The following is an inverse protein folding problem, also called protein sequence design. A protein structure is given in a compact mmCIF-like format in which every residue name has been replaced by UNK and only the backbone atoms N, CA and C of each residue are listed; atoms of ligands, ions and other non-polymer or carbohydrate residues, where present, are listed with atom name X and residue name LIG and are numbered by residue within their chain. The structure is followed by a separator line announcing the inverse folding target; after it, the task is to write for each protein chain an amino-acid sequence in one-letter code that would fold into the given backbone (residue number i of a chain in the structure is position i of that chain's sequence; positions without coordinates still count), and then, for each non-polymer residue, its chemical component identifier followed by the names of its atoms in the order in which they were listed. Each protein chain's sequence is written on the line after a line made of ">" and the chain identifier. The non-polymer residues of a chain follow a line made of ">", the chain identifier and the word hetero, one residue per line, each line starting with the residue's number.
data_IF_735354155860
#
_entry.id   IF_735354155860
#
_cell.length_a   1.000
_cell.length_b   1.000
_cell.length_c   1.000
_cell.angle_alpha   90.00
_cell.angle_beta   90.00
_cell.angle_gamma   90.00
#
_symmetry.space_group_name_H-M   'P 1'
#
loop_
_entity.id
_entity.type
_entity.pdbx_description
1 polymer ?
#
# COMPACT_ATOMS: atom_id res chain seq x y z
N UNK A 1 -10.81 12.81 0.59
CA UNK A 1 -11.90 13.72 1.73
C UNK A 1 -11.49 15.34 1.75
N UNK A 2 -11.55 16.23 1.47
CA UNK A 2 -11.15 17.27 1.63
C UNK A 2 -9.84 17.87 3.10
N UNK A 3 -10.19 16.95 3.80
CA UNK A 3 -9.52 17.23 5.35
C UNK A 3 -8.43 16.22 5.26
N UNK A 4 -8.03 15.41 4.08
CA UNK A 4 -6.83 14.14 3.82
C UNK A 4 -7.45 13.11 4.29
N UNK A 5 -6.35 11.86 4.42
CA UNK A 5 -6.99 10.60 4.44
C UNK A 5 -5.75 9.87 5.05
N UNK A 6 -5.33 8.65 5.17
CA UNK A 6 -4.82 7.60 5.44
C UNK A 6 -3.54 6.99 4.57
N UNK A 7 -2.57 7.64 4.31
CA UNK A 7 -1.01 6.74 3.29
C UNK A 7 -0.97 5.82 3.65
N UNK A 8 -1.16 4.90 2.66
CA UNK A 8 -0.93 3.48 3.74
C UNK A 8 0.43 3.07 2.28
N UNK A 9 1.21 1.89 2.61
CA UNK A 9 2.42 1.21 1.81
C UNK A 9 1.87 -0.21 2.06
N UNK A 10 1.81 -1.01 1.34
CA UNK A 10 1.97 -2.55 1.19
C UNK A 10 3.31 -2.86 0.92
N UNK A 11 4.49 -3.94 1.40
CA UNK A 11 5.43 -4.14 1.18
C UNK A 11 5.79 -5.79 1.09
N UNK A 12 6.86 -6.28 0.36
CA UNK A 12 6.80 -7.29 0.64
C UNK A 12 8.27 -7.67 1.41
N UNK A 13 8.19 -8.61 2.25
CA UNK A 13 9.37 -9.17 3.03
C UNK A 13 9.30 -10.14 3.22
N UNK A 14 11.02 -10.44 3.29
CA UNK A 14 11.41 -12.16 3.70
C UNK A 14 11.72 -11.98 5.40
N UNK A 15 10.26 -12.89 6.19
CA UNK A 15 11.33 -13.10 7.09
C UNK A 15 12.18 -13.90 7.54
N UNK A 16 12.66 -13.72 9.01
CA UNK A 16 14.43 -14.03 9.10
C UNK A 16 14.31 -15.73 9.33
N UNK A 17 13.25 -16.35 9.21
CA UNK A 17 12.97 -17.87 9.37
C UNK A 17 12.38 -18.46 8.19
N UNK A 18 12.52 -17.69 7.06
CA UNK A 18 12.13 -18.62 5.83
C UNK A 18 12.82 -19.38 5.24
N UNK A 19 12.27 -20.57 5.06
CA UNK A 19 12.56 -22.06 4.80
C UNK A 19 12.77 -21.63 3.64
N UNK A 20 12.81 -20.76 2.34
CA UNK A 20 13.15 -20.64 1.01
C UNK A 20 13.83 -18.93 0.51
N UNK A 21 14.45 -18.59 1.30
CA UNK A 21 14.71 -16.98 0.82
C UNK A 21 15.52 -16.34 -0.32
N UNK A 22 15.72 -17.50 -1.26
CA UNK A 22 16.08 -17.43 -2.32
C UNK A 22 15.19 -17.28 -3.34
N UNK A 23 14.31 -18.24 -3.12
CA UNK A 23 12.91 -18.21 -3.65
C UNK A 23 12.06 -17.14 -3.52
N UNK A 24 12.16 -16.20 -2.40
CA UNK A 24 11.30 -15.03 -2.19
C UNK A 24 11.92 -13.63 -2.79
N UNK A 25 13.24 -14.11 -2.62
CA UNK A 25 14.12 -13.17 -3.30
C UNK A 25 13.94 -12.93 -4.64
N UNK A 26 14.26 -14.10 -5.54
CA UNK A 26 13.63 -14.34 -6.93
C UNK A 26 12.04 -13.80 -7.44
N UNK A 27 11.16 -13.90 -6.52
CA UNK A 27 9.79 -13.59 -6.60
C UNK A 27 9.63 -12.07 -6.55
N UNK A 28 10.59 -11.46 -5.76
CA UNK A 28 10.76 -9.45 -5.50
C UNK A 28 11.09 -9.25 -6.67
N UNK A 29 12.24 -10.26 -7.18
CA UNK A 29 12.74 -9.56 -8.92
C UNK A 29 11.83 -9.63 -9.72
N UNK A 30 11.55 -10.37 -9.47
CA UNK A 30 10.25 -10.59 -10.77
C UNK A 30 9.05 -10.01 -10.36
N UNK A 31 8.67 -9.68 -9.47
CA UNK A 31 7.21 -8.69 -9.21
C UNK A 31 7.93 -6.95 -9.61
N UNK A 32 9.52 -6.75 -9.24
CA UNK A 32 9.63 -5.29 -9.56
C UNK A 32 9.92 -4.98 -10.76
N UNK A 33 10.51 -6.44 -12.08
CA UNK A 33 9.87 -5.99 -13.59
C UNK A 33 8.57 -4.94 -13.95
N UNK A 34 9.03 -4.16 -14.87
CA UNK A 34 7.77 -2.91 -15.20
C UNK A 34 6.44 -3.46 -15.43
N UNK A 35 6.52 -4.52 -16.56
CA UNK A 35 5.53 -5.30 -16.76
C UNK A 35 5.04 -6.00 -15.83
N UNK A 36 5.25 -6.61 -14.98
CA UNK A 36 4.55 -7.75 -14.41
C UNK A 36 3.72 -6.60 -13.10
N UNK A 37 4.85 -5.58 -12.90
CA UNK A 37 4.25 -4.39 -11.51
C UNK A 37 3.08 -3.94 -12.40
N UNK A 38 3.14 -3.40 -13.76
CA UNK A 38 2.13 -2.62 -14.31
C UNK A 38 0.95 -3.80 -14.31
N UNK A 39 0.80 -5.00 -14.63
CA UNK A 39 -0.12 -6.06 -14.86
C UNK A 39 -1.18 -5.62 -13.52
N UNK A 40 0.04 -6.01 -12.20
CA UNK A 40 -0.93 -5.33 -10.90
C UNK A 40 -1.68 -4.61 -10.32
N UNK A 41 -0.94 -3.24 -11.03
CA UNK A 41 -2.06 -2.28 -11.21
C UNK A 41 -3.17 -1.89 -12.15
N UNK A 42 -3.42 -3.07 -12.70
CA UNK A 42 -4.09 -2.61 -14.49
C UNK A 42 -5.15 -3.76 -13.84
N UNK A 43 -4.93 -4.68 -12.93
CA UNK A 43 -5.96 -5.70 -12.55
C UNK A 43 -6.51 -5.16 -11.08
N UNK A 44 -5.78 -4.46 -10.61
CA UNK A 44 -6.54 -4.50 -9.11
C UNK A 44 -6.69 -2.70 -9.02
N UNK A 45 -5.79 -1.54 -9.95
CA UNK A 45 -6.42 -0.23 -9.67
C UNK A 45 -5.87 0.04 -8.10
N UNK A 46 -4.44 -0.67 -7.74
CA UNK A 46 -3.48 0.12 -6.89
C UNK A 46 -2.12 0.37 -7.50
N UNK A 47 -2.31 1.76 -7.03
CA UNK A 47 -1.23 2.62 -7.72
C UNK A 47 0.02 2.17 -7.55
N UNK A 48 0.87 1.02 -8.29
CA UNK A 48 2.70 0.97 -8.32
C UNK A 48 3.79 2.13 -7.77
N UNK A 49 4.60 1.30 -7.29
CA UNK A 49 5.76 1.93 -6.39
C UNK A 49 6.87 2.08 -7.47
N UNK A 50 6.51 1.11 -8.25
CA UNK A 50 7.55 0.88 -9.45
C UNK A 50 7.57 2.24 -10.34
N UNK A 51 8.42 3.45 -10.30
CA UNK A 51 8.28 4.40 -11.38
C UNK A 51 8.65 3.83 -12.96
N UNK A 52 9.04 3.03 -13.21
CA UNK A 52 9.15 2.77 -14.54
C UNK A 52 8.21 1.53 -15.24
N UNK A 53 7.35 1.06 -14.07
CA UNK A 53 5.51 0.56 -14.67
C UNK A 53 4.82 1.14 -15.06
N UNK A 54 4.67 2.85 -14.61
CA UNK A 54 3.75 3.81 -14.74
C UNK A 54 3.66 3.72 -16.41
N UNK A 55 4.12 3.88 -17.19
CA UNK A 55 4.52 4.22 -18.99
C UNK A 55 3.26 2.93 -18.99
N UNK A 56 3.22 1.66 -18.43
CA UNK A 56 2.81 0.27 -19.15
C UNK A 56 1.00 0.20 -17.95
N UNK A 57 0.70 1.43 -17.50
CA UNK A 57 -0.46 1.72 -16.84
C UNK A 57 -1.72 1.89 -17.53
N UNK A 58 -2.68 1.25 -17.63
CA UNK A 58 -3.71 1.55 -18.93
C UNK A 58 -3.95 3.02 -18.74
N UNK A 59 -4.72 3.39 -19.92
CA UNK A 59 -4.89 5.03 -19.63
C UNK A 59 -6.32 5.37 -18.65
N UNK A 60 -6.89 4.31 -18.36
CA UNK A 60 -8.50 4.40 -17.40
C UNK A 60 -7.64 4.20 -15.94
N UNK A 61 -6.86 3.72 -16.07
CA UNK A 61 -6.28 3.13 -14.35
C UNK A 61 -5.15 4.64 -14.17
N UNK A 62 -4.35 5.10 -14.60
CA UNK A 62 -3.72 5.90 -14.96
C UNK A 62 -3.95 7.84 -14.57
N UNK A 63 -5.17 7.73 -15.21
CA UNK A 63 -5.97 8.68 -15.14
C UNK A 63 -6.91 8.70 -13.67
N UNK A 64 -7.47 7.91 -12.65
CA UNK A 64 -8.09 7.57 -12.25
C UNK A 64 -7.26 8.37 -10.63
N UNK A 65 -8.11 9.71 -10.31
CA UNK A 65 -7.33 10.32 -8.88
C UNK A 65 -7.30 9.57 -8.04
N UNK A 66 -8.53 8.70 -7.47
CA UNK A 66 -9.12 7.67 -6.52
C UNK A 66 -7.58 6.50 -6.39
N UNK A 67 -7.09 6.52 -7.52
CA UNK A 67 -6.24 5.67 -7.81
C UNK A 67 -3.99 6.17 -7.87
N UNK A 68 -4.08 7.30 -8.78
CA UNK A 68 -2.98 8.13 -8.74
C UNK A 68 -3.44 9.54 -8.46
N UNK A 69 -3.06 9.95 -6.81
CA UNK A 69 -3.28 11.28 -6.34
C UNK A 69 -2.92 11.94 -6.77
N UNK A 70 -3.22 12.95 -7.39
CA UNK A 70 -2.80 14.56 -7.53
C UNK A 70 -1.98 15.08 -6.11
N UNK A 71 -0.98 16.03 -7.12
CA UNK A 71 -0.03 17.09 -5.38
C UNK A 71 -0.96 17.36 -4.60
N UNK A 72 -2.24 18.05 -4.69
CA UNK A 72 -2.95 18.33 -3.27
C UNK A 72 -3.24 17.53 -2.86
N UNK A 73 -4.18 16.28 -3.30
CA UNK A 73 -4.70 15.32 -2.63
C UNK A 73 -3.25 14.61 -1.35
N UNK A 74 -2.14 14.29 -2.22
CA UNK A 74 -1.03 13.78 -1.12
C UNK A 74 -0.38 14.97 -0.31
N UNK A 75 -0.61 16.26 -0.16
CA UNK A 75 0.31 17.37 0.65
C UNK A 75 -0.81 17.35 1.93
N UNK A 76 -2.82 16.65 1.76
CA UNK A 76 -3.30 16.51 2.84
C UNK A 76 -2.96 14.87 3.51
N UNK A 77 -2.28 13.70 2.78
CA UNK A 77 -2.38 12.69 3.13
C UNK A 77 -1.06 12.45 4.42
N UNK A 78 -1.64 11.63 5.38
CA UNK A 78 -1.02 11.20 6.46
C UNK A 78 -0.57 10.13 7.03
N UNK A 79 0.87 9.99 6.91
CA UNK A 79 1.35 8.55 6.89
C UNK A 79 0.78 7.88 8.15
N UNK A 80 0.67 6.70 8.67
CA UNK A 80 0.69 6.25 10.02
C UNK A 80 1.93 6.39 10.70
N UNK A 81 1.87 6.84 12.01
CA UNK A 81 3.01 6.49 12.63
C UNK A 81 3.34 5.85 13.74
N UNK A 82 4.71 5.82 14.06
CA UNK A 82 4.78 4.01 14.89
C UNK A 82 4.13 4.69 16.38
N UNK A 83 3.57 3.42 16.58
CA UNK A 83 2.71 3.45 17.51
C UNK A 83 3.48 2.98 19.05
N UNK A 84 3.38 3.09 20.09
CA UNK A 84 3.96 2.05 21.30
C UNK A 84 2.72 1.01 21.54
N UNK A 85 3.27 -0.14 22.05
CA UNK A 85 2.14 -1.29 22.41
C UNK A 85 0.94 -0.90 23.62
N UNK A 86 1.44 0.15 24.31
CA UNK A 86 0.09 0.91 24.97
C UNK A 86 -0.82 1.20 24.08
N UNK A 87 -0.26 2.45 23.52
CA UNK A 87 -0.92 2.86 22.31
C UNK A 87 -1.89 2.05 21.68
N UNK A 88 -1.29 0.89 21.18
CA UNK A 88 -1.74 0.20 20.14
C UNK A 88 -2.86 -1.09 21.05
N UNK A 89 -2.88 -1.52 22.04
CA UNK A 89 -3.52 -2.18 23.07
C UNK A 89 -4.85 -1.38 23.14
N UNK A 90 -4.46 0.01 23.43
CA UNK A 90 -5.59 1.49 23.70
C UNK A 90 -6.39 1.13 22.91
N UNK A 91 -5.53 1.51 21.17
CA UNK A 91 -6.70 1.51 20.08
C UNK A 91 -7.59 0.43 19.58
N UNK A 92 -6.96 -0.51 20.17
CA UNK A 92 -7.56 -2.53 20.08
C UNK A 92 -8.82 -2.44 20.83
N UNK A 93 -8.45 -1.98 22.53
CA UNK A 93 -9.69 -2.18 23.07
C UNK A 93 -10.70 -0.98 22.32
N UNK A 94 -10.81 0.37 22.73
CA UNK A 94 -11.33 1.14 22.07
C UNK A 94 -12.02 0.64 20.53
N UNK A 95 -11.59 -0.20 19.86
CA UNK A 95 -12.33 -0.12 18.47
C UNK A 95 -12.97 -1.71 19.00
N UNK A 96 -12.75 -2.72 19.30
CA UNK A 96 -13.08 -3.88 20.39
C UNK A 96 -14.83 -3.40 21.05
N UNK A 97 -14.79 -2.13 21.55
CA UNK A 97 -16.04 -1.74 22.57
C UNK A 97 -16.99 -1.25 21.58
N UNK A 98 -16.29 -0.02 20.66
CA UNK A 98 -17.13 0.53 19.69
C UNK A 98 -18.05 -1.02 18.54
N UNK A 99 -17.50 -2.10 18.06
CA UNK A 99 -17.81 -3.09 17.84
C UNK A 99 -19.16 -3.66 18.18
N UNK A 100 -18.79 -3.71 19.46
CA UNK A 100 -19.95 -4.23 20.68
C UNK A 100 -21.00 -3.82 21.05
N UNK A 101 -20.78 -2.35 20.88
CA UNK A 101 -22.08 -1.57 21.05
C UNK A 101 -22.58 -0.96 19.67
N UNK A 102 -23.94 -1.56 18.84
CA UNK A 102 -24.23 -1.03 18.13
C UNK A 102 -24.04 0.83 17.50
#
# INVERSE_FOLDING_TARGET
>A
PKTGGLLFFDNLAVPKDAQHPNNAMAFINYFLKPEVSASLTNELSYATANKASVAQVTPEVANNKAVFLDAAALQVAVSPSSLSNATRESMTSVYTAFKKGK
#
